data_IF_412516086302
#
_entry.id   IF_412516086302
#
_cell.length_a   1.000
_cell.length_b   1.000
_cell.length_c   1.000
_cell.angle_alpha   90.00
_cell.angle_beta   90.00
_cell.angle_gamma   90.00
#
_symmetry.space_group_name_H-M   'P 1'
#
loop_
_entity.id
_entity.type
_entity.pdbx_description
1 polymer ?
#
# COMPACT_ATOMS: atom_id res chain seq x y z
N UNK A 1 -2.05 -19.51 8.54
CA UNK A 1 -2.13 -18.61 9.31
C UNK A 1 -0.93 -17.26 8.73
N UNK A 2 -1.52 -16.28 9.12
CA UNK A 2 -0.42 -15.17 8.66
C UNK A 2 1.35 -15.43 9.15
N UNK A 3 2.31 -14.68 8.58
CA UNK A 3 3.63 -14.80 9.19
C UNK A 3 3.97 -13.13 9.44
N UNK A 4 4.47 -13.60 10.13
CA UNK A 4 5.04 -12.23 11.60
C UNK A 4 6.52 -12.66 12.01
N UNK A 5 7.25 -11.13 12.71
CA UNK A 5 8.14 -11.19 13.36
C UNK A 5 8.08 -11.79 14.85
N UNK A 6 6.99 -11.49 15.52
CA UNK A 6 6.44 -12.20 16.50
C UNK A 6 4.71 -12.54 16.63
N UNK A 7 4.40 -13.46 17.65
CA UNK A 7 3.13 -13.55 17.86
C UNK A 7 2.34 -12.04 18.36
N UNK A 8 2.19 -11.21 17.75
CA UNK A 8 1.21 -9.89 18.28
C UNK A 8 0.25 -9.57 17.72
N UNK A 9 -0.97 -9.80 18.34
CA UNK A 9 -2.07 -9.79 17.61
C UNK A 9 -2.74 -8.12 17.43
N UNK A 10 -3.34 -7.66 16.00
CA UNK A 10 -3.42 -6.65 15.70
C UNK A 10 -4.70 -6.23 16.79
N UNK A 11 -4.75 -4.89 17.45
CA UNK A 11 -5.56 -4.66 17.96
C UNK A 11 -5.96 -3.11 17.36
N UNK A 12 -7.39 -3.26 17.05
CA UNK A 12 -7.94 -2.59 15.92
C UNK A 12 -9.85 -2.61 16.67
N UNK A 13 -10.25 -1.34 17.04
CA UNK A 13 -11.88 -1.14 17.65
C UNK A 13 -11.44 -1.78 18.86
N UNK A 14 -12.57 -1.37 20.09
CA UNK A 14 -12.32 -1.61 21.25
C UNK A 14 -13.69 -2.74 21.31
N UNK A 15 -14.33 -2.57 20.67
CA UNK A 15 -15.67 -3.48 20.29
C UNK A 15 -15.56 -4.91 19.93
N UNK A 16 -17.07 -5.66 20.69
CA UNK A 16 -16.57 -6.84 20.93
C UNK A 16 -16.69 -7.62 19.62
N UNK A 17 -18.20 -7.24 18.90
CA UNK A 17 -18.20 -7.10 17.35
C UNK A 17 -16.47 -7.23 16.63
N UNK A 18 -15.92 -6.19 16.98
CA UNK A 18 -14.71 -6.04 15.83
C UNK A 18 -13.60 -6.62 16.22
N UNK A 19 -13.61 -7.14 17.86
CA UNK A 19 -12.69 -8.14 18.17
C UNK A 19 -13.18 -9.39 17.51
N UNK A 20 -14.27 -9.75 17.41
CA UNK A 20 -14.55 -11.15 17.08
C UNK A 20 -14.64 -11.34 15.05
N UNK A 21 -14.47 -10.00 14.44
CA UNK A 21 -14.11 -10.06 13.29
C UNK A 21 -12.92 -9.79 12.95
N UNK A 22 -12.02 -9.73 13.26
CA UNK A 22 -10.65 -9.50 13.78
C UNK A 22 -10.01 -10.61 13.52
N UNK A 23 -10.30 -11.60 14.30
CA UNK A 23 -10.14 -12.70 14.97
C UNK A 23 -10.44 -13.78 14.20
N UNK A 24 -11.63 -13.69 13.66
CA UNK A 24 -12.17 -14.74 12.87
C UNK A 24 -11.03 -14.42 11.17
N UNK A 25 -11.06 -13.21 11.14
CA UNK A 25 -10.44 -12.91 9.30
C UNK A 25 -8.92 -12.72 9.68
N UNK A 26 -7.79 -12.51 10.61
CA UNK A 26 -7.09 -12.41 11.13
C UNK A 26 -6.26 -13.38 11.93
N UNK A 27 -6.81 -13.90 12.53
CA UNK A 27 -6.45 -14.78 13.43
C UNK A 27 -5.38 -14.04 14.61
N UNK A 28 -4.54 -15.18 15.28
CA UNK A 28 -2.86 -14.62 16.11
C UNK A 28 -2.10 -15.11 14.66
N UNK A 29 -1.37 -13.82 14.31
CA UNK A 29 -0.09 -14.26 13.63
C UNK A 29 1.10 -15.44 14.42
N UNK A 30 1.28 -16.34 13.20
CA UNK A 30 2.40 -17.27 13.64
C UNK A 30 3.98 -16.51 13.37
N UNK A 31 4.69 -16.53 14.43
CA UNK A 31 5.76 -16.09 14.88
C UNK A 31 7.11 -16.63 14.02
N UNK A 32 7.30 -16.05 12.71
CA UNK A 32 8.29 -16.74 11.73
C UNK A 32 9.51 -17.33 12.06
N UNK A 33 9.72 -18.95 11.73
CA UNK A 33 10.88 -19.66 12.31
C UNK A 33 11.85 -18.77 10.93
N UNK A 34 12.88 -18.83 11.35
CA UNK A 34 14.33 -18.82 10.56
C UNK A 34 13.94 -19.16 9.21
N UNK A 35 13.58 -20.77 9.10
CA UNK A 35 13.83 -20.70 7.26
C UNK A 35 12.44 -20.25 6.67
N UNK A 36 11.53 -20.46 7.55
CA UNK A 36 10.30 -19.01 6.88
C UNK A 36 10.55 -17.66 6.39
N UNK A 37 11.66 -16.98 7.26
CA UNK A 37 12.40 -15.74 6.98
C UNK A 37 12.96 -15.90 5.62
N UNK A 38 13.74 -17.04 5.48
CA UNK A 38 14.60 -17.65 4.24
C UNK A 38 13.72 -17.65 3.42
N UNK A 39 11.92 -18.51 3.29
CA UNK A 39 11.53 -18.28 2.29
C UNK A 39 10.48 -17.05 1.83
N UNK A 40 10.51 -16.83 2.93
CA UNK A 40 9.92 -15.08 2.43
C UNK A 40 11.03 -14.04 1.84
N UNK A 41 12.02 -14.20 2.35
CA UNK A 41 12.98 -13.14 1.32
C UNK A 41 13.70 -13.94 0.37
N UNK A 42 13.40 -15.71 -0.22
CA UNK A 42 13.47 -15.68 -1.59
C UNK A 42 11.96 -15.69 -2.76
N UNK A 43 10.97 -15.51 -2.05
CA UNK A 43 9.57 -15.31 -2.53
C UNK A 43 10.00 -13.46 -3.25
N UNK A 44 10.78 -12.79 -1.70
CA UNK A 44 10.54 -11.43 -2.76
C UNK A 44 11.47 -11.27 -3.77
N UNK A 45 12.83 -11.94 -3.38
CA UNK A 45 13.72 -11.91 -4.92
C UNK A 45 12.97 -12.59 -6.20
N UNK A 46 12.06 -13.56 -6.08
CA UNK A 46 11.43 -13.94 -7.34
C UNK A 46 10.54 -13.03 -7.81
N UNK A 47 9.39 -12.06 -6.81
CA UNK A 47 8.68 -11.30 -7.21
C UNK A 47 9.84 -10.31 -7.92
N UNK A 48 10.45 -9.77 -7.70
CA UNK A 48 11.84 -8.52 -8.52
C UNK A 48 12.19 -9.01 -9.65
N UNK A 49 12.30 -10.79 -9.76
CA UNK A 49 12.98 -11.42 -11.08
C UNK A 49 11.33 -11.26 -11.69
N UNK A 50 10.35 -11.46 -11.36
CA UNK A 50 9.14 -11.24 -12.45
C UNK A 50 8.46 -10.63 -12.63
N UNK A 51 8.56 -9.31 -11.70
CA UNK A 51 8.70 -7.47 -11.87
C UNK A 51 10.09 -7.16 -13.22
N UNK A 52 11.11 -7.70 -12.98
CA UNK A 52 12.18 -7.37 -14.20
C UNK A 52 11.43 -8.45 -15.57
N UNK A 53 10.90 -9.44 -15.80
CA UNK A 53 10.44 -10.47 -16.76
C UNK A 53 8.94 -9.74 -16.96
N UNK A 54 8.35 -8.99 -16.35
CA UNK A 54 7.42 -8.30 -17.24
C UNK A 54 7.54 -7.04 -18.00
N UNK A 55 8.69 -6.70 -17.75
CA UNK A 55 9.45 -5.39 -18.36
C UNK A 55 9.31 -3.97 -17.50
N UNK A 56 8.93 -4.33 -15.87
CA UNK A 56 9.22 -3.07 -15.20
C UNK A 56 10.42 -2.67 -14.97
N UNK A 57 10.64 -1.52 -15.03
CA UNK A 57 12.03 -0.60 -15.08
C UNK A 57 12.35 -0.62 -13.73
N UNK A 58 11.73 -1.15 -12.59
CA UNK A 58 12.03 -1.10 -11.20
C UNK A 58 11.35 -1.58 -10.08
N UNK A 59 11.67 -1.85 -8.75
CA UNK A 59 10.71 -2.52 -7.75
C UNK A 59 10.85 -1.64 -6.35
N UNK A 60 9.98 -1.34 -6.07
CA UNK A 60 10.03 -0.85 -4.54
C UNK A 60 9.32 -1.72 -3.15
N UNK A 61 10.23 -1.92 -2.07
CA UNK A 61 9.96 -2.45 -1.06
C UNK A 61 9.25 -1.92 -0.42
N UNK A 62 8.13 -2.01 -0.62
CA UNK A 62 7.09 -2.19 0.86
C UNK A 62 7.23 -2.20 1.98
N UNK A 63 8.20 -1.17 3.03
CA UNK A 63 8.69 -1.27 4.35
C UNK A 63 7.93 -0.22 5.29
N UNK A 64 6.24 -0.28 4.67
CA UNK A 64 5.36 1.24 5.48
C UNK A 64 4.29 0.11 5.43
N UNK A 65 3.23 1.55 6.42
CA UNK A 65 1.73 0.72 6.42
C UNK A 65 1.63 -0.20 7.57
N UNK A 66 2.66 -0.77 8.49
CA UNK A 66 2.22 -2.19 9.06
C UNK A 66 2.68 -3.26 8.38
N UNK A 67 2.65 -3.52 7.36
CA UNK A 67 2.92 -4.57 6.38
C UNK A 67 4.59 -5.21 6.94
N UNK A 68 4.80 -6.50 7.12
CA UNK A 68 5.84 -7.72 7.49
C UNK A 68 6.90 -6.67 7.35
N UNK A 69 7.67 -5.91 7.05
CA UNK A 69 9.31 -5.34 6.76
C UNK A 69 8.51 -4.09 7.44
N UNK A 70 7.95 -3.56 7.70
CA UNK A 70 7.62 -2.64 8.88
C UNK A 70 6.80 -3.07 10.35
N UNK A 71 6.74 -4.45 10.50
CA UNK A 71 6.73 -5.03 11.35
C UNK A 71 7.81 -5.75 12.02
N UNK A 72 9.19 -5.85 11.35
CA UNK A 72 10.38 -6.19 11.89
C UNK A 72 11.36 -4.79 12.21
N UNK A 73 11.10 -3.57 11.43
CA UNK A 73 11.48 -2.61 11.63
C UNK A 73 10.72 -2.23 13.10
N UNK A 74 10.01 -2.89 13.60
CA UNK A 74 9.27 -1.76 14.84
C UNK A 74 9.26 -2.43 16.36
N UNK A 75 9.68 -1.97 17.46
CA UNK A 75 10.15 -2.18 18.46
C UNK A 75 8.51 -3.01 19.27
N UNK A 76 7.72 -2.53 18.61
CA UNK A 76 6.12 -2.96 19.21
C UNK A 76 5.79 -4.14 17.93
N UNK A 77 6.18 -4.48 17.27
CA UNK A 77 5.58 -5.83 16.70
C UNK A 77 6.70 -6.82 16.23
N UNK A 78 8.11 -6.43 16.22
CA UNK A 78 9.21 -7.45 16.46
C UNK A 78 9.61 -7.28 18.07
N UNK A 79 9.28 -8.59 18.65
CA UNK A 79 9.79 -9.09 19.89
C UNK A 79 10.58 -9.84 20.50
N UNK A 80 11.27 -10.64 18.73
CA UNK A 80 12.32 -11.45 18.76
C UNK A 80 13.72 -11.46 19.51
N UNK A 81 14.30 -12.73 20.09
CA UNK A 81 15.31 -12.24 20.62
C UNK A 81 16.80 -12.48 19.83
N UNK A 82 16.41 -13.31 18.68
CA UNK A 82 17.79 -13.60 17.73
C UNK A 82 18.44 -12.49 16.67
N UNK A 83 18.24 -12.96 16.01
CA UNK A 83 19.82 -11.73 14.90
C UNK A 83 18.25 -11.16 14.01
N UNK A 84 16.73 -11.07 14.22
CA UNK A 84 16.36 -10.05 13.80
C UNK A 84 15.48 -9.86 14.59
N UNK A 85 15.60 -9.58 15.91
CA UNK A 85 15.36 -8.85 16.62
C UNK A 85 15.88 -7.77 18.06
N UNK A 86 15.15 -7.45 18.93
CA UNK A 86 15.88 -6.55 20.14
C UNK A 86 15.68 -5.56 19.20
N UNK A 87 18.23 -5.13 18.80
CA UNK A 87 18.14 -3.94 18.56
C UNK A 87 18.05 -3.64 17.36
N UNK A 88 18.34 -2.00 17.23
CA UNK A 88 17.90 -1.16 15.76
C UNK A 88 18.51 -2.18 14.62
N UNK A 89 19.46 -2.40 15.29
CA UNK A 89 20.87 -2.83 13.68
C UNK A 89 19.85 -4.41 13.51
N UNK A 90 19.74 -5.25 14.40
CA UNK A 90 19.06 -6.68 13.88
C UNK A 90 17.72 -6.50 13.66
N UNK A 91 17.11 -5.14 13.60
CA UNK A 91 15.55 -5.20 13.34
C UNK A 91 16.04 -5.05 11.55
N UNK A 92 16.65 -4.25 11.22
CA UNK A 92 16.66 -3.81 9.93
C UNK A 92 17.62 -5.09 9.35
N UNK A 93 18.18 -6.17 9.66
CA UNK A 93 18.75 -6.90 9.50
C UNK A 93 18.15 -7.84 8.07
N UNK A 94 16.28 -7.81 7.65
CA UNK A 94 16.05 -8.64 6.84
C UNK A 94 16.18 -7.36 5.65
N UNK A 95 15.82 -5.96 6.02
CA UNK A 95 15.37 -5.47 4.74
C UNK A 95 16.90 -4.99 4.37
N UNK A 96 18.37 -5.37 4.84
CA UNK A 96 19.65 -5.57 4.69
C UNK A 96 19.47 -6.20 3.53
N UNK A 97 19.59 -7.58 3.86
CA UNK A 97 19.11 -8.75 3.46
C UNK A 97 18.44 -8.51 1.80
N UNK A 98 17.27 -8.26 2.03
CA UNK A 98 16.12 -8.06 0.84
C UNK A 98 17.54 -7.29 -0.02
N UNK A 99 17.58 -6.13 -0.01
CA UNK A 99 18.69 -5.30 -0.83
C UNK A 99 19.27 -5.56 -1.20
N UNK A 100 20.39 -6.51 -0.60
CA UNK A 100 22.00 -7.38 -1.13
C UNK A 100 21.22 -8.84 -2.02
N UNK A 101 19.87 -9.07 -1.79
CA UNK A 101 19.74 -10.79 -2.58
C UNK A 101 19.51 -9.95 -3.80
N UNK A 102 18.91 -9.08 -3.79
CA UNK A 102 17.69 -8.62 -5.21
C UNK A 102 18.60 -8.03 -5.83
N UNK A 103 19.42 -6.88 -5.35
CA UNK A 103 20.59 -6.35 -6.55
C UNK A 103 21.72 -7.28 -6.86
N UNK A 104 22.32 -8.45 -6.11
CA UNK A 104 23.20 -9.23 -6.71
C UNK A 104 22.60 -10.31 -7.64
N UNK A 105 20.91 -11.02 -7.18
CA UNK A 105 20.50 -11.97 -8.13
C UNK A 105 19.63 -11.67 -9.52
N UNK A 106 19.06 -10.00 -9.46
CA UNK A 106 18.12 -9.49 -10.34
C UNK A 106 19.66 -8.96 -12.04
N UNK A 107 21.28 -9.43 -11.66
CA UNK A 107 21.87 -8.74 -12.67
C UNK A 107 21.70 -7.13 -12.88
N UNK A 108 21.09 -6.31 -12.41
CA UNK A 108 20.99 -5.31 -12.76
C UNK A 108 20.39 -4.41 -12.09
N UNK A 109 20.65 -4.54 -10.44
CA UNK A 109 20.36 -3.31 -9.45
C UNK A 109 19.48 -3.13 -8.95
N UNK A 110 18.25 -3.69 -9.72
CA UNK A 110 16.71 -3.14 -9.75
C UNK A 110 15.99 -3.29 -8.39
N UNK A 111 16.69 -2.49 -7.00
CA UNK A 111 15.73 -1.97 -6.06
C UNK A 111 16.40 -0.27 -6.54
N UNK A 112 15.01 0.26 -6.56
CA UNK A 112 14.72 1.26 -7.05
C UNK A 112 14.51 2.53 -5.81
N UNK A 113 13.33 1.55 -4.78
CA UNK A 113 12.91 2.80 -3.86
C UNK A 113 12.52 1.60 -2.86
N UNK A 114 13.43 2.00 -1.38
CA UNK A 114 12.45 1.46 -0.33
C UNK A 114 11.43 2.66 0.06
N UNK A 115 10.49 2.25 0.48
CA UNK A 115 9.25 2.99 0.52
C UNK A 115 9.67 2.36 2.30
N UNK A 116 9.69 3.71 3.26
CA UNK A 116 9.57 3.34 4.85
C UNK A 116 8.38 4.70 5.30
N UNK A 117 7.81 3.97 5.85
CA UNK A 117 6.24 5.22 6.83
C UNK A 117 6.91 6.03 7.52
N UNK A 118 7.54 7.09 7.48
CA UNK A 118 8.28 7.65 8.59
C UNK A 118 7.14 7.53 9.78
N UNK A 119 6.21 7.78 9.97
CA UNK A 119 5.60 7.72 11.67
C UNK A 119 5.08 6.43 11.87
N UNK A 120 5.64 5.72 11.53
CA UNK A 120 5.19 3.91 12.01
C UNK A 120 6.09 3.47 12.69
N UNK A 121 7.05 3.38 12.61
CA UNK A 121 8.26 2.68 13.35
C UNK A 121 8.28 2.60 14.24
N UNK A 122 7.85 3.90 14.70
CA UNK A 122 8.23 4.41 16.68
C UNK A 122 6.99 4.24 17.04
N UNK A 123 5.80 4.78 16.42
CA UNK A 123 4.55 4.78 16.74
C UNK A 123 3.65 4.43 16.97
N UNK A 124 2.36 3.71 17.69
CA UNK A 124 1.54 2.88 17.28
C UNK A 124 0.41 3.45 16.66
N UNK A 125 -0.08 4.86 16.24
CA UNK A 125 -0.67 5.76 15.61
C UNK A 125 -0.29 5.93 14.24
N UNK A 126 -1.24 5.00 13.48
CA UNK A 126 -1.24 6.09 11.84
C UNK A 126 -2.22 7.63 12.14
N UNK A 127 -2.14 8.60 12.44
CA UNK A 127 -2.31 9.55 12.36
C UNK A 127 -1.76 10.51 10.76
N UNK A 128 -2.97 10.79 10.33
CA UNK A 128 -2.90 11.87 8.71
C UNK A 128 -2.18 12.95 9.41
N UNK A 129 -0.79 12.68 9.30
CA UNK A 129 -0.49 14.32 9.76
C UNK A 129 -0.98 15.52 8.70
N UNK A 130 -1.10 16.70 9.30
CA UNK A 130 -1.85 17.79 8.56
C UNK A 130 -0.24 18.11 8.12
N UNK A 131 -0.04 18.49 6.98
CA UNK A 131 1.29 18.90 6.81
C UNK A 131 1.60 20.57 6.53
N UNK A 132 0.53 20.94 7.32
CA UNK A 132 0.58 22.49 7.33
C UNK A 132 0.23 23.45 8.82
N UNK A 133 1.18 23.93 9.48
CA UNK A 133 1.00 24.67 10.80
C UNK A 133 2.55 24.65 11.80
N UNK A 134 3.30 23.60 11.44
CA UNK A 134 3.91 23.33 12.66
C UNK A 134 5.33 22.71 12.02
N UNK A 135 6.38 23.02 12.47
CA UNK A 135 7.58 22.40 12.24
C UNK A 135 7.03 20.50 12.73
N UNK A 136 7.10 19.85 11.53
CA UNK A 136 6.14 18.78 11.38
C UNK A 136 7.38 17.51 11.44
N UNK A 137 6.73 16.49 11.83
CA UNK A 137 7.51 14.79 12.32
C UNK A 137 8.22 14.77 11.11
N UNK A 138 7.70 15.21 9.52
CA UNK A 138 8.21 14.84 8.26
C UNK A 138 9.82 15.77 8.26
N UNK A 139 9.87 16.81 8.32
CA UNK A 139 10.78 17.85 8.64
C UNK A 139 12.14 17.12 9.67
N UNK A 140 12.12 16.83 11.15
CA UNK A 140 12.60 16.23 11.56
C UNK A 140 13.37 14.99 10.86
N UNK A 141 12.89 14.19 10.58
CA UNK A 141 12.94 12.80 9.92
C UNK A 141 13.52 12.98 8.69
N UNK A 142 13.19 14.21 7.84
CA UNK A 142 13.78 14.90 6.43
C UNK A 142 14.97 15.16 7.08
N UNK A 143 15.49 15.86 7.99
CA UNK A 143 16.66 16.45 8.32
C UNK A 143 17.57 15.50 9.12
N UNK A 144 16.97 14.40 9.80
CA UNK A 144 18.13 13.33 9.80
C UNK A 144 18.49 12.39 8.91
N UNK A 145 17.33 12.17 7.82
CA UNK A 145 17.57 11.10 6.78
C UNK A 145 18.81 12.23 6.42
N UNK A 146 18.62 13.30 5.94
CA UNK A 146 19.38 14.46 5.16
C UNK A 146 20.83 14.68 6.00
N UNK A 147 21.15 14.58 7.33
CA UNK A 147 22.40 14.24 7.62
C UNK A 147 23.05 12.98 7.69
N UNK A 148 22.84 12.25 6.96
CA UNK A 148 23.33 11.12 6.79
C UNK A 148 23.79 11.25 5.59
N UNK A 149 24.13 11.63 4.97
CA UNK A 149 25.06 12.58 3.65
C UNK A 149 24.65 11.35 2.48
N UNK A 150 23.63 10.87 2.77
CA UNK A 150 23.43 9.66 1.54
C UNK A 150 23.24 10.13 0.44
N UNK A 151 23.96 9.26 -0.86
CA UNK A 151 23.62 9.67 -2.30
C UNK A 151 22.34 8.70 -2.69
N UNK A 152 21.32 8.00 -1.92
CA UNK A 152 20.37 7.62 -1.98
C UNK A 152 19.17 8.68 -2.29
N UNK A 153 18.24 9.17 -3.79
CA UNK A 153 17.40 10.10 -3.79
C UNK A 153 16.40 9.82 -2.70
N UNK A 154 15.57 10.82 -1.96
CA UNK A 154 14.67 10.71 -0.75
C UNK A 154 13.48 11.49 -1.57
N UNK A 155 12.30 10.22 -1.22
CA UNK A 155 11.23 10.73 -1.84
C UNK A 155 10.43 10.99 -0.79
N UNK A 156 9.31 11.73 -0.95
CA UNK A 156 8.33 12.44 -0.07
C UNK A 156 7.02 12.00 -0.34
N UNK A 157 6.11 11.36 -0.17
CA UNK A 157 4.59 10.95 -0.70
C UNK A 157 3.81 11.50 0.51
N UNK A 158 2.93 11.86 0.30
CA UNK A 158 1.34 12.63 1.22
C UNK A 158 1.86 14.22 1.37
N UNK A 159 0.99 14.77 1.37
CA UNK A 159 0.05 16.11 2.66
C UNK A 159 0.76 17.28 1.42
N UNK A 160 1.40 16.59 -0.12
CA UNK A 160 1.82 17.96 -0.80
C UNK A 160 1.16 18.13 -1.72
N UNK A 161 0.33 19.47 -1.91
CA UNK A 161 -0.79 19.90 -2.88
C UNK A 161 -0.67 21.20 -3.89
N UNK A 162 0.30 22.12 -3.16
CA UNK A 162 0.34 23.23 -4.62
C UNK A 162 2.29 22.76 -4.83
N UNK A 163 2.39 23.30 -6.24
CA UNK A 163 3.53 23.68 -6.88
C UNK A 163 4.65 24.35 -5.74
N UNK A 164 4.04 25.03 -5.20
CA UNK A 164 5.14 26.06 -4.22
C UNK A 164 5.72 25.55 -3.00
N UNK A 165 4.62 24.34 -2.34
CA UNK A 165 5.01 23.55 -1.73
C UNK A 165 6.46 22.32 -1.80
N UNK A 166 5.98 21.88 -2.99
CA UNK A 166 6.24 20.91 -3.66
C UNK A 166 7.99 20.95 -4.23
N UNK A 167 8.16 22.74 -4.56
CA UNK A 167 9.14 22.95 -4.84
C UNK A 167 10.34 23.55 -3.67
N UNK A 168 9.59 24.04 -2.83
CA UNK A 168 10.40 24.61 -1.61
C UNK A 168 10.95 23.10 -0.79
N UNK A 169 10.16 21.99 -1.10
CA UNK A 169 10.29 20.71 -0.48
C UNK A 169 11.83 20.37 -1.14
N UNK A 170 12.10 20.27 -2.48
CA UNK A 170 13.16 20.04 -3.59
C UNK A 170 14.22 21.09 -3.18
N UNK A 171 13.92 22.46 -3.37
CA UNK A 171 14.80 23.20 -3.10
C UNK A 171 15.74 23.72 -1.73
N UNK A 172 14.83 22.98 -0.90
CA UNK A 172 15.48 23.26 0.34
C UNK A 172 16.45 21.68 0.47
N UNK A 173 16.19 21.38 -0.26
CA UNK A 173 17.18 19.53 -0.27
C UNK A 173 15.82 18.65 0.61
N UNK A 174 14.97 18.75 0.78
CA UNK A 174 14.70 17.94 1.84
C UNK A 174 14.11 16.44 1.24
N UNK A 175 13.80 16.44 0.14
CA UNK A 175 13.70 15.37 -1.04
C UNK A 175 14.11 15.65 -2.00
N UNK A 176 14.14 14.90 -3.18
CA UNK A 176 14.66 14.64 -4.54
C UNK A 176 13.55 14.67 -5.46
N UNK A 177 12.50 13.52 -4.88
CA UNK A 177 11.21 13.53 -5.72
C UNK A 177 10.07 13.78 -4.57
N UNK A 178 9.01 13.29 -5.28
CA UNK A 178 7.24 14.31 -4.62
C UNK A 178 6.32 13.05 -5.37
N UNK A 179 6.16 11.77 -4.36
CA UNK A 179 5.29 11.04 -4.52
C UNK A 179 3.78 11.58 -4.77
N UNK A 180 2.86 11.05 -5.21
CA UNK A 180 1.41 11.93 -5.77
C UNK A 180 0.66 10.42 -5.32
N UNK A 181 -0.48 10.43 -4.32
CA UNK A 181 -1.06 8.99 -4.18
C UNK A 181 -3.01 9.56 -4.76
N UNK A 182 -3.63 9.92 -3.41
CA UNK A 182 -5.08 9.72 -4.16
C UNK A 182 -5.71 10.94 -5.02
N UNK A 183 -4.76 11.99 -5.19
CA UNK A 183 -5.48 13.20 -6.49
C UNK A 183 -4.91 12.59 -8.06
N UNK A 184 -3.42 11.36 -8.05
CA UNK A 184 -2.98 10.94 -8.90
C UNK A 184 -4.23 9.91 -9.92
N UNK A 185 -5.01 8.91 -8.75
CA UNK A 185 -6.13 8.11 -9.06
C UNK A 185 -6.85 8.71 -9.58
N UNK A 186 -7.18 10.33 -9.27
CA UNK A 186 -8.29 11.21 -9.79
C UNK A 186 -8.22 11.97 -11.18
N UNK A 187 -7.28 12.42 -11.55
CA UNK A 187 -6.68 13.30 -12.39
C UNK A 187 -4.88 13.11 -12.58
N UNK A 188 -4.53 11.72 -13.34
CA UNK A 188 -3.33 11.03 -13.80
C UNK A 188 -2.79 12.64 -14.49
N UNK A 189 -3.06 13.36 -15.27
CA UNK A 189 -2.89 14.10 -15.74
C UNK A 189 -1.98 15.28 -14.99
N UNK A 190 -2.52 15.81 -13.82
CA UNK A 190 -2.46 16.65 -13.07
C UNK A 190 -1.26 17.13 -12.92
N UNK A 191 0.04 16.37 -12.86
CA UNK A 191 1.75 17.10 -13.21
C UNK A 191 1.50 17.60 -14.23
N UNK A 192 1.06 17.54 -15.29
CA UNK A 192 1.60 18.19 -16.73
C UNK A 192 0.33 19.17 -16.92
N UNK A 193 -0.39 19.20 -16.88
CA UNK A 193 -1.74 20.16 -16.74
C UNK A 193 -2.04 21.15 -16.12
N UNK A 194 -1.49 20.99 -14.43
CA UNK A 194 -1.45 21.95 -13.36
C UNK A 194 -0.30 22.09 -12.40
N UNK A 195 0.67 20.89 -12.16
CA UNK A 195 1.73 21.06 -11.40
C UNK A 195 2.95 21.74 -11.87
N UNK A 196 3.09 21.33 -13.51
CA UNK A 196 4.33 21.77 -14.27
C UNK A 196 4.23 22.29 -14.87
N UNK A 197 2.97 22.89 -15.33
CA UNK A 197 2.06 23.96 -16.79
C UNK A 197 2.87 25.27 -16.02
N UNK A 198 3.84 26.22 -16.80
CA UNK A 198 4.32 27.27 -16.68
C UNK A 198 3.03 28.65 -16.80
N UNK A 199 1.69 28.12 -17.72
CA UNK A 199 0.94 28.52 -17.64
C UNK A 199 -0.30 29.01 -16.85
N UNK A 200 0.07 28.51 -15.73
CA UNK A 200 -0.77 28.03 -14.77
C UNK A 200 -0.01 28.75 -13.31
N UNK A 201 -0.55 30.01 -12.94
CA UNK A 201 0.10 30.67 -11.91
C UNK A 201 0.60 30.24 -10.58
N UNK A 202 1.57 30.20 -9.76
CA UNK A 202 1.43 29.47 -8.68
C UNK A 202 0.61 29.33 -7.48
N UNK A 203 -0.11 30.38 -7.47
CA UNK A 203 -1.17 30.32 -6.57
C UNK A 203 -2.39 29.42 -6.83
N UNK A 204 -2.53 29.33 -7.73
CA UNK A 204 -3.44 28.37 -9.13
C UNK A 204 -2.89 27.02 -9.38
N UNK A 205 -1.95 26.84 -8.99
CA UNK A 205 -1.14 25.84 -9.46
C UNK A 205 -1.28 24.60 -8.24
N UNK A 206 -2.36 23.93 -7.93
CA UNK A 206 -2.53 23.02 -6.71
C UNK A 206 -3.75 22.17 -6.72
N UNK A 207 -3.38 20.70 -6.47
CA UNK A 207 -3.88 19.10 -6.60
C UNK A 207 -4.74 18.83 -5.26
N UNK A 208 -6.29 19.36 -5.33
CA UNK A 208 -6.87 19.13 -4.96
C UNK A 208 -6.95 18.06 -4.19
N UNK A 209 -7.61 17.98 -3.05
CA UNK A 209 -8.08 16.77 -2.14
C UNK A 209 -9.68 16.63 -2.84
N UNK A 210 -9.82 15.34 -2.61
CA UNK A 210 -11.24 15.17 -2.76
C UNK A 210 -11.68 14.46 -2.00
N UNK A 211 -13.22 14.98 -1.67
CA UNK A 211 -14.06 14.45 -0.34
C UNK A 211 -15.05 13.40 -1.48
N UNK A 212 -14.94 11.55 -0.52
CA UNK A 212 -16.11 10.91 -0.72
C UNK A 212 -16.87 11.61 -0.67
N UNK A 213 -18.06 10.87 -1.12
CA UNK A 213 -19.37 10.91 -1.41
C UNK A 213 -19.82 9.44 -0.66
N UNK A 214 -20.99 9.85 0.20
CA UNK A 214 -20.95 8.65 0.86
C UNK A 214 -20.40 8.04 2.27
N UNK A 215 -19.64 8.90 3.23
CA UNK A 215 -19.26 8.56 4.26
C UNK A 215 -19.54 8.17 5.47
N UNK A 216 -21.25 8.75 5.71
CA UNK A 216 -21.76 8.60 5.92
C UNK A 216 -22.50 6.89 6.41
N UNK A 217 -21.93 6.20 4.88
CA UNK A 217 -22.95 4.94 5.26
C UNK A 217 -21.41 3.88 6.30
N UNK A 218 -20.53 4.39 6.13
CA UNK A 218 -19.29 3.87 6.64
C UNK A 218 -19.87 3.88 8.71
N UNK A 219 -20.79 4.68 9.17
CA UNK A 219 -21.54 4.55 10.47
C UNK A 219 -22.63 4.01 10.46
N UNK A 220 -22.79 3.01 9.29
CA UNK A 220 -24.36 2.22 9.42
C UNK A 220 -23.46 0.92 9.73
N UNK A 221 -22.20 0.31 9.82
CA UNK A 221 -21.47 -0.63 9.57
C UNK A 221 -21.26 -0.59 10.55
N UNK A 222 -21.58 -2.08 11.65
CA UNK A 222 -21.38 -2.11 12.46
C UNK A 222 -20.15 -2.40 13.43
N UNK A 223 -19.45 -2.87 12.37
CA UNK A 223 -17.86 -3.78 12.55
C UNK A 223 -16.87 -2.40 11.86
N UNK A 224 -16.09 -1.54 12.91
CA UNK A 224 -15.53 -0.53 12.62
C UNK A 224 -14.45 -0.70 11.58
N UNK A 225 -13.93 -1.94 11.81
CA UNK A 225 -12.93 -2.54 10.66
C UNK A 225 -13.06 -1.95 9.58
N UNK A 226 -14.50 -2.73 9.32
CA UNK A 226 -14.58 -2.88 7.84
C UNK A 226 -14.89 -1.04 7.40
N UNK A 227 -15.85 -0.77 8.23
CA UNK A 227 -16.40 1.00 7.71
C UNK A 227 -14.68 1.80 7.35
N UNK A 228 -13.90 1.54 8.14
CA UNK A 228 -12.62 2.22 8.07
C UNK A 228 -11.87 2.70 6.43
N UNK A 229 -12.16 1.25 6.28
CA UNK A 229 -11.26 0.34 4.84
C UNK A 229 -12.29 1.01 3.72
N UNK A 230 -13.65 1.23 3.76
CA UNK A 230 -14.47 1.92 3.19
C UNK A 230 -14.35 3.06 1.70
N UNK A 231 -13.44 3.96 2.77
CA UNK A 231 -13.11 5.30 2.06
C UNK A 231 -12.16 4.59 0.59
N UNK A 232 -11.35 3.87 1.04
CA UNK A 232 -9.77 3.51 -0.40
C UNK A 232 -10.95 2.60 -1.26
N UNK A 233 -12.15 1.86 -0.89
CA UNK A 233 -12.40 1.38 -2.45
C UNK A 233 -13.11 2.48 -2.70
N UNK A 234 -13.08 3.49 -2.83
CA UNK A 234 -13.45 4.86 -4.00
C UNK A 234 -11.94 5.02 -4.63
N UNK A 235 -11.26 4.89 -4.20
CA UNK A 235 -9.80 5.25 -4.88
C UNK A 235 -9.57 3.66 -5.51
N UNK A 236 -9.63 2.18 -4.99
CA UNK A 236 -9.76 1.21 -5.72
C UNK A 236 -10.44 0.92 -6.42
N UNK A 237 -11.83 1.34 -6.58
CA UNK A 237 -12.53 1.42 -8.13
C UNK A 237 -12.41 2.51 -8.81
N UNK A 238 -11.70 3.93 -8.79
CA UNK A 238 -11.28 4.67 -9.69
C UNK A 238 -9.42 3.89 -10.33
N UNK A 239 -9.27 3.42 -9.88
CA UNK A 239 -7.90 2.62 -10.52
C UNK A 239 -8.20 1.37 -11.43
N UNK A 240 -9.37 0.67 -10.45
CA UNK A 240 -9.50 0.08 -12.22
C UNK A 240 -10.21 0.43 -12.88
N UNK A 241 -11.05 1.75 -13.23
CA UNK A 241 -11.08 2.17 -14.30
C UNK A 241 -10.43 2.55 -14.83
N UNK A 242 -9.37 3.36 -14.35
CA UNK A 242 -7.97 3.79 -14.85
C UNK A 242 -7.29 2.34 -16.01
N UNK A 243 -7.32 1.46 -15.37
CA UNK A 243 -6.69 -0.17 -15.57
C UNK A 243 -7.79 -0.39 -16.86
N UNK A 244 -9.24 0.29 -16.88
CA UNK A 244 -9.95 -0.46 -18.06
C UNK A 244 -10.01 0.73 -19.09
N UNK A 245 -9.20 1.55 -19.06
CA UNK A 245 -8.96 2.89 -20.20
C UNK A 245 -10.31 4.17 -19.77
N UNK A 246 -10.95 3.84 -18.82
CA UNK A 246 -12.25 4.67 -18.23
C UNK A 246 -11.46 6.09 -17.51
N UNK A 247 -12.27 7.27 -17.71
CA UNK A 247 -11.83 7.90 -16.58
C UNK A 247 -12.40 7.44 -15.14
N UNK A 248 -11.45 8.14 -14.68
CA UNK A 248 -12.33 8.67 -13.15
C UNK A 248 -13.40 8.81 -12.82
N UNK A 249 -14.38 8.34 -11.73
CA UNK A 249 -15.77 9.18 -11.50
C UNK A 249 -15.11 9.44 -10.25
N UNK A 250 -15.41 10.94 -10.57
CA UNK A 250 -15.43 11.61 -9.41
C UNK A 250 -16.78 11.79 -8.26
N UNK A 251 -17.93 11.06 -8.93
CA UNK A 251 -19.28 11.56 -8.79
C UNK A 251 -19.67 10.57 -7.72
N UNK A 252 -18.82 9.04 -7.60
CA UNK A 252 -19.44 7.90 -7.49
C UNK A 252 -19.48 7.60 -5.78
N UNK A 253 -20.60 7.49 -5.06
CA UNK A 253 -20.86 7.35 -3.86
C UNK A 253 -20.22 5.69 -3.25
N UNK A 254 -19.63 6.24 -1.88
CA UNK A 254 -19.77 4.36 -1.02
C UNK A 254 -20.55 3.65 -1.12
N UNK A 255 -21.44 3.90 -1.25
CA UNK A 255 -23.12 2.87 -1.18
C UNK A 255 -22.64 2.28 -2.53
N UNK A 256 -23.37 3.13 -3.39
CA UNK A 256 -23.25 2.78 -4.92
C UNK A 256 -21.67 1.45 -5.09
N UNK A 257 -20.66 1.94 -4.81
CA UNK A 257 -19.53 1.08 -4.78
C UNK A 257 -19.78 -0.57 -4.31
N UNK A 258 -20.30 -0.58 -3.31
CA UNK A 258 -20.68 -1.54 -2.36
C UNK A 258 -21.56 -2.04 -2.97
N UNK A 259 -22.90 -1.80 -3.45
CA UNK A 259 -23.65 -2.69 -4.19
C UNK A 259 -23.25 -2.85 -5.65
N UNK A 260 -22.61 -2.31 -6.18
CA UNK A 260 -22.16 -2.89 -7.55
C UNK A 260 -20.95 -3.95 -7.25
N UNK A 261 -20.22 -4.15 -6.23
CA UNK A 261 -19.54 -4.85 -5.75
C UNK A 261 -20.10 -6.06 -5.35
N UNK A 262 -21.24 -6.27 -4.47
CA UNK A 262 -22.09 -7.06 -4.11
C UNK A 262 -22.63 -7.57 -5.63
N UNK A 263 -23.30 -6.96 -6.56
CA UNK A 263 -23.96 -7.32 -7.45
C UNK A 263 -23.56 -8.36 -8.48
N UNK A 264 -21.79 -8.00 -8.60
CA UNK A 264 -20.47 -8.38 -9.42
C UNK A 264 -20.41 -9.54 -8.68
N UNK A 265 -19.95 -9.91 -7.60
CA UNK A 265 -20.11 -10.48 -6.81
C UNK A 265 -20.69 -11.73 -6.84
N UNK A 266 -22.04 -11.67 -6.65
CA UNK A 266 -23.29 -12.37 -7.21
C UNK A 266 -23.42 -13.04 -8.34
N UNK A 267 -22.97 -12.22 -9.89
CA UNK A 267 -23.53 -12.63 -10.83
C UNK A 267 -22.12 -13.50 -11.54
N UNK A 268 -20.99 -13.19 -10.88
CA UNK A 268 -20.03 -13.80 -10.89
C UNK A 268 -20.00 -15.25 -10.26
N UNK A 269 -19.95 -15.66 -8.97
CA UNK A 269 -20.58 -16.58 -7.90
C UNK A 269 -21.40 -17.74 -9.00
N UNK A 270 -22.74 -17.08 -9.57
CA UNK A 270 -23.34 -17.38 -10.20
C UNK A 270 -23.00 -18.12 -11.80
N UNK A 271 -22.05 -17.55 -12.20
CA UNK A 271 -21.42 -17.84 -13.54
C UNK A 271 -20.67 -18.93 -12.99
N UNK A 272 -19.94 -18.69 -12.54
CA UNK A 272 -18.77 -19.90 -11.84
C UNK A 272 -19.61 -21.21 -11.69
N UNK A 273 -21.32 -20.92 -10.22
CA UNK A 273 -21.64 -22.16 -10.42
C UNK A 273 -22.40 -22.68 -11.60
N UNK A 274 -22.71 -21.61 -12.39
CA UNK A 274 -23.12 -22.62 -13.97
C UNK A 274 -21.87 -22.74 -14.79
N UNK A 275 -21.14 -22.40 -14.90
CA UNK A 275 -20.28 -23.86 -15.83
C UNK A 275 -19.28 -24.73 -15.07
N UNK A 276 -19.41 -24.80 -13.41
CA UNK A 276 -19.87 -25.84 -12.62
C UNK A 276 -20.82 -27.24 -13.25
N UNK A 277 -21.76 -27.05 -13.23
CA UNK A 277 -22.82 -27.36 -13.79
C UNK A 277 -22.85 -27.72 -15.58
N UNK A 278 -22.15 -27.36 -16.22
CA UNK A 278 -21.94 -27.30 -17.49
C UNK A 278 -20.73 -28.29 -17.55
N UNK A 279 -19.99 -28.04 -16.92
CA UNK A 279 -18.66 -28.99 -16.87
C UNK A 279 -19.30 -30.45 -16.57
N UNK A 280 -20.41 -30.62 -15.19
CA UNK A 280 -20.74 -31.64 -14.50
C UNK A 280 -21.63 -32.68 -15.50
N UNK A 281 -22.11 -31.48 -16.47
CA UNK A 281 -23.11 -32.41 -17.61
C UNK A 281 -22.41 -33.31 -18.65
N UNK A 282 -22.80 -34.98 -18.46
CA UNK A 282 -21.92 -35.47 -19.76
C UNK A 282 -22.24 -35.50 -21.18
N UNK A 283 -20.91 -34.90 -21.99
CA UNK A 283 -20.98 -34.55 -23.28
C UNK A 283 -21.66 -35.68 -23.86
N UNK A 284 -23.04 -35.49 -24.37
CA UNK A 284 -23.68 -36.17 -25.12
C UNK A 284 -23.21 -36.38 -26.74
N UNK A 285 -22.96 -37.55 -27.16
CA UNK A 285 -22.84 -38.19 -28.63
C UNK A 285 -21.18 -37.62 -29.02
N UNK A 286 -20.62 -38.80 -28.50
CA UNK A 286 -19.46 -39.73 -29.33
C UNK A 286 -20.20 -40.76 -30.13
N UNK A 287 -21.08 -40.25 -30.88
CA UNK A 287 -21.76 -41.47 -32.09
C UNK A 287 -20.22 -42.32 -32.59
N UNK A 288 -20.83 -43.44 -32.11
CA UNK A 288 -20.31 -45.03 -32.76
C UNK A 288 -21.23 -45.17 -34.14
N UNK A 289 -20.18 -44.92 -35.24
CA UNK A 289 -20.96 -45.28 -36.52
C UNK A 289 -19.35 -46.07 -37.14
N UNK A 290 -19.65 -47.70 -37.08
CA UNK A 290 -18.75 -48.37 -38.31
C UNK A 290 -17.65 -47.81 -38.91
#
# INVERSE_FOLDING_TARGET
>A
MPLCPSSVPVKFGDGWLDKMALDKVLGTPKEMTIKEIDAVVADWVRGAVVAKEAGFAGCQLHGAHGFLLSQFLSPYTNRRTDDYGGTPEKRLAPLKRLVREIRELVECGKVDFVEISGGNAENLTSKLHNPFGAKTYFTEFAERVQGLNSNVPIQFSGGFRSRVGMADAIQSGACQLIGLGRTAVLDPDIPKSILLNPSVLDDAAFAPSHIVKGQWFAKLIPVKVIGSGLAIQFFYHNMRRLGNGLKSDRGVSIPSIVFHGIVETFQTGLLQAMERVLQSLPLAGKAKGE
#
